data_IF_025579668549
#
_entry.id   IF_025579668549
#
_cell.length_a   1.000
_cell.length_b   1.000
_cell.length_c   1.000
_cell.angle_alpha   90.00
_cell.angle_beta   90.00
_cell.angle_gamma   90.00
#
_symmetry.space_group_name_H-M   'P 1'
#
loop_
_entity.id
_entity.type
_entity.pdbx_description
1 polymer ?
#
# COMPACT_ATOMS: atom_id res chain seq x y z
N UNK A 1 0.59 30.80 -17.65
CA UNK A 1 1.71 30.09 -16.36
C UNK A 1 1.27 28.84 -16.34
N UNK A 2 2.60 27.95 -17.23
CA UNK A 2 2.11 26.37 -16.97
C UNK A 2 2.78 25.84 -15.44
N UNK A 3 1.77 25.75 -14.97
CA UNK A 3 2.05 25.04 -13.75
C UNK A 3 3.51 23.55 -14.16
N UNK A 4 4.32 23.58 -12.99
CA UNK A 4 5.39 23.03 -13.43
C UNK A 4 4.59 21.64 -12.86
N UNK A 5 4.57 20.47 -13.01
CA UNK A 5 3.91 19.48 -12.76
C UNK A 5 4.91 18.70 -12.41
N UNK A 6 5.53 18.11 -11.25
CA UNK A 6 6.42 18.12 -10.51
C UNK A 6 6.28 16.42 -11.32
N UNK A 7 8.02 16.00 -11.75
CA UNK A 7 7.96 14.80 -12.32
C UNK A 7 7.34 13.61 -11.37
N UNK A 8 6.27 12.69 -12.41
CA UNK A 8 5.47 11.92 -11.67
C UNK A 8 7.01 10.69 -11.18
N UNK A 9 6.96 10.91 -10.26
CA UNK A 9 8.28 10.04 -9.30
C UNK A 9 7.92 8.53 -9.79
N UNK A 10 9.01 8.39 -10.64
CA UNK A 10 8.80 6.84 -11.43
C UNK A 10 8.92 6.04 -10.39
N UNK A 11 7.99 5.16 -9.99
CA UNK A 11 7.83 3.95 -9.22
C UNK A 11 9.19 3.03 -9.61
N UNK A 12 9.93 2.33 -9.14
CA UNK A 12 10.73 1.94 -9.43
C UNK A 12 10.48 0.29 -9.17
N UNK A 13 11.23 -0.47 -9.50
CA UNK A 13 11.40 -2.14 -9.06
C UNK A 13 11.78 -2.23 -7.73
N UNK A 14 12.92 -1.22 -7.63
CA UNK A 14 13.82 -0.97 -5.93
C UNK A 14 12.71 -0.57 -4.97
N UNK A 15 12.29 0.26 -4.72
CA UNK A 15 11.03 0.72 -4.13
C UNK A 15 10.42 -0.58 -3.81
N UNK A 16 9.55 -0.65 -4.75
CA UNK A 16 8.60 -2.24 -4.70
C UNK A 16 9.30 -3.26 -3.66
N UNK A 17 10.29 -3.49 -4.22
CA UNK A 17 11.45 -4.57 -3.47
C UNK A 17 11.57 -4.52 -2.31
N UNK A 18 11.64 -3.24 -1.73
CA UNK A 18 12.35 -2.59 -0.18
C UNK A 18 10.87 -2.51 0.32
N UNK A 19 9.82 -2.59 0.07
CA UNK A 19 8.55 -2.88 0.80
C UNK A 19 8.25 -3.72 1.11
N UNK A 20 8.36 -4.56 0.11
CA UNK A 20 7.91 -5.92 0.28
C UNK A 20 9.02 -7.07 1.02
N UNK A 21 10.42 -6.44 1.09
CA UNK A 21 11.37 -7.01 2.24
C UNK A 21 10.70 -6.66 3.56
N UNK A 22 10.54 -5.44 4.02
CA UNK A 22 10.06 -4.79 5.37
C UNK A 22 8.57 -5.72 5.48
N UNK A 23 7.74 -6.16 4.48
CA UNK A 23 6.62 -6.74 4.76
C UNK A 23 7.47 -8.51 4.96
N UNK A 24 8.30 -8.97 4.25
CA UNK A 24 8.29 -10.64 4.07
C UNK A 24 9.22 -10.57 5.17
N UNK A 25 10.27 -9.80 6.11
CA UNK A 25 10.78 -10.23 7.30
C UNK A 25 9.57 -10.16 8.29
N UNK A 26 8.61 -9.61 8.46
CA UNK A 26 7.55 -9.34 9.65
C UNK A 26 6.60 -10.32 9.04
N UNK A 27 6.43 -10.83 8.04
CA UNK A 27 5.27 -11.87 7.96
C UNK A 27 5.18 -13.36 8.45
N UNK A 28 4.75 -13.33 9.32
CA UNK A 28 4.37 -15.03 9.75
C UNK A 28 2.82 -15.07 9.85
N UNK A 29 2.40 -16.51 9.63
CA UNK A 29 3.22 -17.31 8.48
C UNK A 29 3.28 -16.44 7.29
N UNK A 30 4.68 -17.29 6.31
CA UNK A 30 4.95 -16.30 5.19
C UNK A 30 3.63 -16.68 4.42
N UNK A 31 3.18 -15.88 3.49
CA UNK A 31 2.82 -15.95 2.35
C UNK A 31 2.70 -17.44 1.61
N UNK A 32 1.32 -17.40 1.07
CA UNK A 32 1.51 -18.65 0.03
C UNK A 32 1.94 -17.92 -1.22
N UNK A 33 1.09 -16.93 -1.82
CA UNK A 33 1.75 -16.42 -3.00
C UNK A 33 3.14 -15.68 -3.08
N UNK A 34 3.74 -16.17 -4.28
CA UNK A 34 5.40 -15.99 -4.23
C UNK A 34 5.74 -14.93 -4.38
N UNK A 35 7.06 -14.46 -3.44
CA UNK A 35 7.81 -12.73 -3.13
C UNK A 35 7.38 -11.96 -4.52
N UNK A 36 7.53 -12.59 -6.22
CA UNK A 36 7.57 -11.56 -7.50
C UNK A 36 5.86 -11.33 -7.70
N UNK A 37 4.97 -11.89 -7.03
CA UNK A 37 3.26 -11.89 -7.22
C UNK A 37 3.17 -10.50 -6.15
N UNK A 38 3.99 -10.93 -4.83
CA UNK A 38 3.36 -9.65 -3.64
C UNK A 38 4.05 -8.15 -4.34
N UNK A 39 5.38 -8.51 -4.88
CA UNK A 39 6.41 -7.07 -5.55
C UNK A 39 5.40 -6.34 -6.75
N UNK A 40 4.62 -7.26 -7.37
CA UNK A 40 3.82 -6.81 -8.36
C UNK A 40 2.73 -6.09 -8.04
N UNK A 41 2.04 -6.18 -6.93
CA UNK A 41 1.14 -5.81 -6.01
C UNK A 41 1.54 -4.69 -5.63
N UNK A 42 2.88 -4.59 -4.79
CA UNK A 42 3.13 -3.37 -4.15
C UNK A 42 3.70 -2.35 -5.13
N UNK A 43 4.51 -2.90 -6.45
CA UNK A 43 3.88 -1.67 -7.58
C UNK A 43 3.14 -1.23 -7.79
N UNK A 44 2.34 -2.04 -7.96
CA UNK A 44 0.79 -1.42 -8.55
C UNK A 44 0.54 -0.63 -7.08
N UNK A 45 0.16 -0.81 -5.90
CA UNK A 45 -0.32 -0.20 -4.95
C UNK A 45 0.85 1.34 -4.71
N UNK A 46 2.11 1.33 -5.15
CA UNK A 46 2.62 2.52 -4.96
C UNK A 46 2.41 3.56 -6.59
N UNK A 47 2.26 3.00 -7.45
CA UNK A 47 1.85 4.00 -8.30
C UNK A 47 0.71 4.13 -8.67
N UNK A 48 -0.47 3.83 -7.70
CA UNK A 48 -1.87 4.12 -7.00
C UNK A 48 -1.42 5.15 -5.81
N UNK A 49 -0.13 5.45 -5.26
CA UNK A 49 -0.16 7.02 -4.82
C UNK A 49 -0.09 6.11 -2.95
N UNK A 50 0.00 5.09 -3.22
CA UNK A 50 -0.60 4.56 -1.24
C UNK A 50 1.19 4.21 -0.55
N UNK A 51 0.98 4.89 0.60
CA UNK A 51 2.94 4.71 1.22
C UNK A 51 3.24 3.10 1.07
N UNK A 52 4.36 3.07 2.00
CA UNK A 52 4.81 1.43 2.16
C UNK A 52 3.75 0.97 3.48
N UNK A 53 3.81 2.06 4.30
CA UNK A 53 2.79 1.29 5.68
C UNK A 53 1.62 0.95 5.23
N UNK A 54 0.58 1.74 4.42
CA UNK A 54 -0.85 1.33 3.84
C UNK A 54 -0.62 -0.14 3.49
N UNK A 55 0.40 -0.27 2.67
CA UNK A 55 0.73 -1.26 1.93
C UNK A 55 0.59 -2.27 2.63
N UNK A 56 1.99 -2.70 3.23
CA UNK A 56 2.08 -3.88 4.17
C UNK A 56 1.06 -3.81 5.33
N UNK A 57 0.13 -2.82 5.95
CA UNK A 57 -0.64 -3.33 6.47
C UNK A 57 -1.44 -4.09 5.88
N UNK A 58 -1.96 -3.57 4.31
CA UNK A 58 -3.14 -4.42 3.28
C UNK A 58 -2.54 -5.64 3.28
N UNK A 59 -1.43 -6.14 3.13
CA UNK A 59 -0.90 -7.27 2.98
C UNK A 59 -0.98 -8.04 4.02
N UNK A 60 -0.28 -7.79 5.20
CA UNK A 60 -1.23 -8.39 6.21
C UNK A 60 -2.47 -8.82 6.91
N UNK A 61 -3.48 -7.79 6.39
CA UNK A 61 -4.83 -8.23 6.43
C UNK A 61 -5.43 -8.58 5.06
N UNK A 62 -4.72 -9.35 4.66
CA UNK A 62 -4.95 -10.25 2.53
C UNK A 62 -4.39 -11.62 2.92
N UNK A 63 -5.23 -12.55 3.00
CA UNK A 63 -5.03 -13.74 2.74
C UNK A 63 -4.65 -14.39 1.31
N UNK A 64 -5.87 -14.12 0.69
CA UNK A 64 -5.60 -14.03 -0.81
C UNK A 64 -5.26 -13.06 -1.58
N UNK A 65 -3.54 -12.90 -1.78
CA UNK A 65 -3.20 -12.09 -2.40
C UNK A 65 -2.94 -12.22 -3.63
N UNK A 66 -4.42 -10.86 -4.10
CA UNK A 66 -4.89 -10.83 -5.28
C UNK A 66 -5.05 -9.25 -5.31
N UNK A 67 -5.18 -8.97 -6.71
CA UNK A 67 -5.74 -7.22 -6.96
C UNK A 67 -6.43 -6.93 -6.06
N UNK A 68 -7.76 -7.36 -6.43
CA UNK A 68 -8.81 -6.94 -6.37
C UNK A 68 -8.85 -7.01 -4.50
N UNK A 69 -8.32 -8.13 -3.38
CA UNK A 69 -8.35 -8.19 -2.40
C UNK A 69 -7.37 -6.93 -1.57
N UNK A 70 -6.26 -6.89 -2.26
CA UNK A 70 -5.54 -5.72 -2.02
C UNK A 70 -6.10 -4.40 -1.93
N UNK A 71 -6.80 -4.32 -3.67
CA UNK A 71 -7.57 -2.83 -3.60
C UNK A 71 -8.69 -2.98 -2.52
N UNK A 72 -9.30 -3.65 -2.05
CA UNK A 72 -10.30 -3.95 -1.08
C UNK A 72 -9.75 -3.51 0.49
N UNK A 73 -8.68 -3.74 0.36
CA UNK A 73 -8.04 -3.06 1.58
C UNK A 73 -7.53 -1.83 1.99
N UNK A 74 -6.78 -1.35 0.73
CA UNK A 74 -5.94 -0.53 0.37
C UNK A 74 -7.43 1.05 0.50
N UNK A 75 -8.49 0.61 0.05
CA UNK A 75 -9.48 1.42 -0.32
C UNK A 75 -10.48 1.70 1.10
N UNK A 76 -10.51 0.43 2.46
CA UNK A 76 -10.84 0.67 3.66
C UNK A 76 -10.06 1.69 4.42
N UNK A 77 -8.74 1.22 4.20
CA UNK A 77 -7.71 2.26 4.79
C UNK A 77 -8.11 3.82 4.03
N UNK A 78 -8.58 3.94 3.04
CA UNK A 78 -8.32 5.38 3.16
C UNK A 78 -10.05 6.28 3.21
N UNK A 79 -11.21 5.31 3.55
CA UNK A 79 -12.31 5.70 4.50
C UNK A 79 -12.18 5.95 6.18
N UNK A 80 -11.22 4.85 6.65
CA UNK A 80 -11.37 5.23 8.08
C UNK A 80 -9.88 6.61 8.06
N UNK A 81 -9.86 6.86 7.14
CA UNK A 81 -8.66 8.20 7.39
C UNK A 81 -9.86 9.52 7.59
N UNK A 82 -10.92 9.28 6.59
CA UNK A 82 -12.37 9.95 6.74
C UNK A 82 -13.06 10.30 7.98
N UNK A 83 -12.88 9.16 8.70
CA UNK A 83 -13.99 9.30 10.33
C UNK A 83 -12.94 9.33 11.39
N UNK A 84 -11.64 9.14 11.20
CA UNK A 84 -10.60 9.47 12.28
C UNK A 84 -10.57 10.98 12.24
N UNK A 85 -10.12 12.03 10.82
CA UNK A 85 -10.29 12.88 10.93
C UNK A 85 -10.96 13.53 11.49
N UNK A 86 -12.19 13.28 11.01
CA UNK A 86 -13.27 13.63 11.51
C UNK A 86 -13.88 14.07 13.31
N UNK A 87 -13.17 12.74 13.44
CA UNK A 87 -13.02 11.76 15.37
C UNK A 87 -12.09 12.96 16.18
N UNK A 88 -10.99 13.47 15.68
CA UNK A 88 -10.41 14.56 15.91
C UNK A 88 -10.42 16.05 15.85
N UNK A 89 -11.10 16.47 14.82
CA UNK A 89 -11.53 17.73 14.56
C UNK A 89 -12.72 17.87 15.61
N UNK A 90 -13.45 16.64 15.79
CA UNK A 90 -14.86 16.80 17.01
C UNK A 90 -14.51 16.82 18.21
N UNK A 91 -13.05 16.76 18.70
CA UNK A 91 -12.74 17.22 19.93
C UNK A 91 -11.34 18.26 20.19
N UNK A 92 -12.03 19.41 19.12
CA UNK A 92 -11.25 20.38 19.73
C UNK A 92 -12.46 21.67 20.08
#
# INVERSE_FOLDING_TARGET
MLEKREPEEIVTNEQANATVDLFWEQAFPKPIASRPVICALAKRALKAGYTNEQIIEAFNKTRAFTVAAIEYQLRGQRLNFGETANRVMRLQ
#
